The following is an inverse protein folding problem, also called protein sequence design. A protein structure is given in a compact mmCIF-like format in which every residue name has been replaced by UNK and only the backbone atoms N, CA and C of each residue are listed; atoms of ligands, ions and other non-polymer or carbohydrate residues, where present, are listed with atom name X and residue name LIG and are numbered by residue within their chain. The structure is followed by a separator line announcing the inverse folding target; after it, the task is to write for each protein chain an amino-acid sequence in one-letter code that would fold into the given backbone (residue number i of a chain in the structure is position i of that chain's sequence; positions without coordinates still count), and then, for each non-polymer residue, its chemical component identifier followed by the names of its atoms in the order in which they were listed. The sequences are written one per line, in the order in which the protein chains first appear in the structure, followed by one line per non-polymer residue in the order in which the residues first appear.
data_IF_773207675607
#
_entry.id   IF_773207675607
#
_cell.length_a   1.000
_cell.length_b   1.000
_cell.length_c   1.000
_cell.angle_alpha   90.00
_cell.angle_beta   90.00
_cell.angle_gamma   90.00
#
_symmetry.space_group_name_H-M   'P 1'
#
loop_
_entity.id
_entity.type
_entity.pdbx_description
1 polymer ?
#
# COMPACT_ATOMS: atom_id res chain seq x y z
N UNK A 1 38.14 -3.81 12.13
CA UNK A 1 37.37 -4.48 12.56
C UNK A 1 37.32 -6.27 13.19
N UNK A 2 37.66 -6.88 13.98
CA UNK A 2 37.50 -7.93 13.88
C UNK A 2 36.66 -8.52 13.00
N UNK A 3 37.42 -9.33 12.32
CA UNK A 3 36.62 -10.17 11.27
C UNK A 3 35.25 -10.79 11.61
N UNK A 4 35.16 -11.66 12.78
CA UNK A 4 33.81 -11.96 13.19
C UNK A 4 32.84 -11.27 13.83
N UNK A 5 33.23 -9.98 13.74
CA UNK A 5 32.15 -8.78 14.36
C UNK A 5 31.55 -8.54 13.09
N UNK A 6 32.03 -8.02 12.09
CA UNK A 6 32.02 -8.08 10.53
C UNK A 6 30.79 -8.96 10.38
N UNK A 7 31.02 -9.74 10.27
CA UNK A 7 30.31 -11.33 9.80
C UNK A 7 28.71 -10.83 10.58
N UNK A 8 28.93 -11.22 12.16
CA UNK A 8 28.13 -10.86 12.78
C UNK A 8 26.95 -9.89 12.79
N UNK A 9 27.83 -8.46 12.27
CA UNK A 9 26.57 -7.45 12.12
C UNK A 9 25.91 -7.59 10.30
N UNK A 10 26.74 -8.40 9.89
CA UNK A 10 26.59 -8.22 8.51
C UNK A 10 24.91 -9.16 8.23
N UNK A 11 25.18 -10.90 9.08
CA UNK A 11 24.10 -11.74 9.10
C UNK A 11 22.83 -11.18 9.97
N UNK A 12 23.17 -10.59 10.90
CA UNK A 12 22.29 -9.66 11.49
C UNK A 12 21.64 -8.50 10.79
N UNK A 13 21.80 -7.33 9.57
CA UNK A 13 21.44 -6.79 8.75
C UNK A 13 20.35 -7.93 7.97
N UNK A 14 21.32 -8.62 7.13
CA UNK A 14 20.49 -9.72 6.60
C UNK A 14 19.33 -10.60 7.20
N UNK A 15 19.30 -10.84 8.50
CA UNK A 15 18.35 -11.03 8.83
C UNK A 15 16.98 -10.43 9.22
N UNK A 16 17.59 -8.87 9.28
CA UNK A 16 16.45 -7.81 9.52
C UNK A 16 15.89 -7.56 8.23
N UNK A 17 16.43 -7.28 6.88
CA UNK A 17 15.92 -7.82 5.87
C UNK A 17 15.02 -8.64 5.71
N UNK A 18 14.97 -9.79 5.95
CA UNK A 18 13.84 -11.19 5.45
C UNK A 18 13.12 -10.80 6.73
N UNK A 19 13.17 -9.98 7.40
CA UNK A 19 12.39 -9.45 8.68
C UNK A 19 11.62 -8.41 7.71
N UNK A 20 11.85 -7.59 7.63
CA UNK A 20 11.37 -5.97 6.71
C UNK A 20 10.65 -7.17 5.25
N UNK A 21 10.47 -8.30 4.71
CA UNK A 21 10.00 -9.02 3.73
C UNK A 21 8.66 -9.05 4.33
N UNK A 22 8.29 -9.23 5.47
CA UNK A 22 7.47 -10.01 6.18
C UNK A 22 6.21 -8.54 6.68
N UNK A 23 7.05 -7.66 7.41
CA UNK A 23 6.48 -6.66 7.78
C UNK A 23 5.50 -5.59 7.27
N UNK A 24 4.43 -5.17 7.59
CA UNK A 24 3.99 -4.59 6.98
C UNK A 24 4.21 -2.89 7.01
N UNK A 25 4.95 -2.24 8.11
CA UNK A 25 5.78 -1.26 8.42
C UNK A 25 6.61 -0.85 7.51
N UNK A 26 7.01 -1.51 6.15
CA UNK A 26 8.31 -1.24 5.44
C UNK A 26 7.88 -1.62 3.97
N UNK A 27 8.29 -0.43 3.56
CA UNK A 27 7.28 0.55 2.44
C UNK A 27 5.84 -0.04 1.76
N UNK A 28 5.09 -0.17 3.18
CA UNK A 28 3.85 -0.20 3.63
C UNK A 28 3.23 1.23 2.98
N UNK A 29 1.80 1.25 2.90
CA UNK A 29 0.83 2.30 2.53
C UNK A 29 0.34 2.43 3.96
N UNK A 30 1.05 3.59 4.35
CA UNK A 30 0.26 4.33 6.03
C UNK A 30 -1.23 3.79 5.88
N UNK A 31 -2.19 3.96 5.23
CA UNK A 31 -3.30 4.09 4.92
C UNK A 31 -3.89 2.51 4.76
N UNK A 32 -4.91 2.61 4.99
CA UNK A 32 -5.74 1.06 4.86
C UNK A 32 -6.30 0.81 3.47
N UNK A 33 -6.17 -0.16 2.71
CA UNK A 33 -6.16 0.21 1.33
C UNK A 33 -7.82 0.70 1.18
N UNK A 34 -8.15 1.17 -0.20
CA UNK A 34 -9.48 1.50 -0.25
C UNK A 34 -10.55 0.37 -0.19
N UNK A 35 -10.29 -0.63 -0.58
CA UNK A 35 -10.71 -1.68 -0.43
C UNK A 35 -11.03 -2.27 0.93
N UNK A 36 -10.58 -1.59 1.80
CA UNK A 36 -10.79 -2.15 3.12
C UNK A 36 -11.73 -1.24 4.45
N UNK A 37 -11.34 0.26 3.52
CA UNK A 37 -12.43 1.56 4.19
C UNK A 37 -13.90 1.53 3.50
N UNK A 38 -14.11 1.75 3.88
CA UNK A 38 -15.68 2.57 3.56
C UNK A 38 -15.64 3.24 3.12
N UNK A 39 -16.68 3.22 2.05
CA UNK A 39 -16.68 4.43 0.91
C UNK A 39 -18.24 5.29 1.52
N UNK A 40 -18.11 6.37 1.23
CA UNK A 40 -19.72 7.09 1.91
C UNK A 40 -20.04 8.06 1.24
N UNK A 41 -21.48 7.89 0.87
CA UNK A 41 -22.68 8.81 0.28
C UNK A 41 -23.74 9.62 1.22
N UNK A 42 -23.84 10.74 0.55
CA UNK A 42 -25.43 11.32 1.38
C UNK A 42 -26.34 11.97 0.50
N UNK A 43 -27.27 11.07 -0.15
CA UNK A 43 -27.96 11.99 -0.76
C UNK A 43 -29.28 12.42 0.53
N UNK A 44 -30.64 12.95 -0.54
CA UNK A 44 -31.84 13.17 -0.19
C UNK A 44 -32.74 12.11 -0.11
N UNK A 45 -33.43 12.18 1.07
CA UNK A 45 -34.27 10.86 1.12
C UNK A 45 -35.36 10.98 -0.27
N UNK A 46 -35.73 11.75 -0.94
CA UNK A 46 -36.65 11.96 -2.23
C UNK A 46 -35.95 11.54 -3.22
N UNK A 47 -34.39 11.14 -3.36
CA UNK A 47 -33.22 10.82 -4.46
C UNK A 47 -33.07 9.30 -4.58
N UNK A 48 -33.64 8.67 -3.73
CA UNK A 48 -33.00 7.05 -3.09
C UNK A 48 -33.78 5.72 -4.29
N UNK A 49 -34.03 5.89 -5.27
CA UNK A 49 -34.02 4.60 -6.36
C UNK A 49 -32.48 3.93 -6.53
N UNK A 50 -32.10 3.48 -5.50
CA UNK A 50 -30.74 2.72 -5.71
C UNK A 50 -30.69 1.87 -7.18
N UNK A 51 -30.24 2.16 -8.26
CA UNK A 51 -30.44 0.70 -9.51
C UNK A 51 -28.87 -0.20 -8.91
N UNK A 52 -29.24 -1.28 -9.01
CA UNK A 52 -28.82 -2.56 -8.82
C UNK A 52 -29.74 -3.68 -8.32
N UNK A 53 -29.97 -4.62 -9.15
CA UNK A 53 -30.78 -5.52 -9.42
C UNK A 53 -30.32 -6.35 -7.70
N UNK A 54 -31.34 -5.79 -6.76
CA UNK A 54 -30.79 -6.25 -5.25
C UNK A 54 -31.33 -8.07 -5.45
N UNK A 55 -30.15 -8.65 -5.24
CA UNK A 55 -30.77 -10.44 -4.45
C UNK A 55 -31.55 -9.97 -3.20
N UNK A 56 -32.93 -9.97 -3.82
CA UNK A 56 -34.22 -9.63 -3.29
C UNK A 56 -33.80 -9.88 -1.63
N UNK A 57 -33.13 -9.28 -0.58
CA UNK A 57 -33.82 -9.55 1.00
C UNK A 57 -34.75 -8.93 1.11
N UNK A 58 -35.96 -9.49 0.50
CA UNK A 58 -37.13 -8.92 1.01
C UNK A 58 -37.57 -7.74 1.86
N UNK A 59 -37.97 -6.72 0.62
CA UNK A 59 -38.41 -5.54 0.82
C UNK A 59 -39.70 -5.39 2.49
N UNK A 60 -38.67 -4.80 3.00
CA UNK A 60 -39.52 -4.47 4.34
C UNK A 60 -39.25 -2.22 4.04
N UNK A 61 -40.31 -1.69 3.77
CA UNK A 61 -40.00 -0.39 3.52
C UNK A 61 -39.30 0.08 4.87
N UNK A 62 -37.71 0.26 4.66
CA UNK A 62 -36.54 0.55 6.46
C UNK A 62 -38.01 2.19 6.75
N UNK A 63 -38.94 1.91 7.21
CA UNK A 63 -39.35 2.91 7.58
C UNK A 63 -38.87 3.45 9.31
N UNK A 64 -37.50 3.77 8.88
CA UNK A 64 -36.84 4.02 10.27
C UNK A 64 -37.49 5.62 10.70
N UNK A 65 -37.48 5.68 11.59
CA UNK A 65 -37.64 7.29 12.43
C UNK A 65 -35.97 7.93 12.15
N UNK A 66 -35.77 8.85 11.49
CA UNK A 66 -34.65 9.74 11.22
C UNK A 66 -33.73 10.13 12.61
N UNK A 67 -32.32 9.77 12.78
CA UNK A 67 -32.00 10.10 13.82
C UNK A 67 -31.37 11.75 14.02
N UNK A 68 -31.82 12.58 14.88
CA UNK A 68 -30.72 13.78 14.84
C UNK A 68 -29.42 13.59 14.28
N UNK A 69 -29.17 14.37 13.96
CA UNK A 69 -27.53 14.63 13.76
C UNK A 69 -26.97 15.06 14.88
N UNK A 70 -27.56 15.75 15.65
CA UNK A 70 -26.99 15.85 17.16
C UNK A 70 -26.71 14.02 18.20
N UNK A 71 -27.23 13.90 17.84
CA UNK A 71 -27.83 12.20 18.17
C UNK A 71 -26.27 11.71 18.04
N UNK A 72 -25.81 11.49 17.02
CA UNK A 72 -24.51 10.71 16.76
C UNK A 72 -23.19 11.45 17.47
N UNK A 73 -22.11 10.57 17.63
CA UNK A 73 -20.82 11.37 18.38
C UNK A 73 -20.14 12.39 17.60
N UNK A 74 -19.36 13.44 18.56
CA UNK A 74 -18.76 14.20 17.39
C UNK A 74 -17.91 13.95 16.37
N UNK A 75 -17.89 12.86 15.82
CA UNK A 75 -16.24 12.40 15.14
C UNK A 75 -17.27 11.79 13.52
N UNK A 76 -18.92 11.03 13.89
CA UNK A 76 -19.47 11.02 13.19
C UNK A 76 -20.11 12.26 12.47
N UNK A 77 -20.64 13.46 13.47
CA UNK A 77 -21.56 14.43 12.92
C UNK A 77 -20.39 15.75 12.25
N UNK A 78 -18.87 14.84 12.53
CA UNK A 78 -17.94 15.92 11.73
C UNK A 78 -17.37 15.37 10.21
N UNK A 79 -17.83 14.08 10.33
CA UNK A 79 -17.98 13.12 9.31
C UNK A 79 -18.87 13.58 8.02
N UNK A 80 -20.18 13.59 8.74
CA UNK A 80 -21.67 13.97 7.68
C UNK A 80 -21.89 15.37 7.12
N UNK A 81 -21.13 16.27 8.18
CA UNK A 81 -20.74 17.55 7.56
C UNK A 81 -19.57 17.78 6.78
N UNK A 82 -18.92 17.25 6.72
CA UNK A 82 -17.37 17.05 5.60
C UNK A 82 -18.30 16.07 4.26
N UNK A 83 -18.53 14.96 4.48
CA UNK A 83 -19.18 14.48 3.26
C UNK A 83 -20.48 15.28 2.25
N UNK A 84 -21.61 15.95 3.16
CA UNK A 84 -22.36 17.18 3.08
C UNK A 84 -21.64 18.17 2.82
N UNK A 85 -21.25 18.73 2.94
CA UNK A 85 -20.07 20.26 2.15
C UNK A 85 -19.59 19.83 0.82
N UNK A 86 -18.54 18.58 0.98
CA UNK A 86 -18.27 17.98 -0.64
C UNK A 86 -19.59 17.38 -1.45
N UNK A 87 -20.04 17.20 -1.34
CA UNK A 87 -21.46 16.52 -1.99
C UNK A 87 -22.37 17.56 -1.94
N UNK A 88 -22.64 18.87 -1.85
CA UNK A 88 -23.67 19.43 -1.47
C UNK A 88 -24.95 19.92 -2.87
N UNK A 89 -23.85 20.19 -3.60
CA UNK A 89 -24.30 20.61 -4.95
C UNK A 89 -25.25 19.28 -6.00
N UNK A 90 -24.70 17.88 -5.20
CA UNK A 90 -25.32 16.67 -5.58
C UNK A 90 -26.74 16.35 -4.90
N UNK A 91 -26.35 16.59 -3.62
CA UNK A 91 -27.28 16.52 -2.61
C UNK A 91 -28.46 17.06 -2.23
N UNK A 92 -28.54 18.20 -3.16
CA UNK A 92 -30.28 18.88 -2.74
C UNK A 92 -30.65 18.88 -4.77
N UNK A 93 -29.93 17.81 -5.54
CA UNK A 93 -30.86 17.82 -6.90
C UNK A 93 -31.70 16.83 -6.60
N UNK A 94 -32.81 18.20 -6.25
CA UNK A 94 -34.38 17.27 -6.71
C UNK A 94 -34.75 16.70 -8.00
N UNK A 95 -35.09 15.53 -8.38
CA UNK A 95 -35.51 15.35 -9.70
C UNK A 95 -36.32 16.25 -10.43
N UNK A 96 -36.18 17.37 -11.24
CA UNK A 96 -37.00 17.88 -12.39
C UNK A 96 -38.64 17.57 -12.26
N UNK A 97 -39.52 18.04 -11.81
CA UNK A 97 -40.50 17.59 -11.64
C UNK A 97 -41.26 16.97 -13.05
N UNK A 98 -41.06 15.63 -13.31
CA UNK A 98 -41.65 14.49 -14.25
C UNK A 98 -41.37 13.67 -14.20
N UNK A 99 -39.51 13.66 -14.33
CA UNK A 99 -38.92 12.42 -14.31
C UNK A 99 -38.81 11.62 -12.94
N UNK A 100 -39.28 10.53 -13.07
CA UNK A 100 -38.89 9.68 -11.58
C UNK A 100 -38.54 8.41 -12.34
N UNK A 101 -37.45 8.96 -13.47
CA UNK A 101 -36.59 7.77 -13.61
C UNK A 101 -35.33 8.41 -13.54
N UNK A 102 -34.98 9.39 -12.41
CA UNK A 102 -33.46 9.78 -12.45
C UNK A 102 -33.00 8.65 -11.37
N UNK A 103 -32.54 7.66 -11.49
CA UNK A 103 -31.79 6.47 -10.68
C UNK A 103 -31.05 7.35 -10.07
N UNK A 104 -29.86 7.44 -8.95
CA UNK A 104 -28.36 7.76 -8.60
C UNK A 104 -28.14 6.68 -8.68
N UNK A 105 -26.64 6.64 -9.79
CA UNK A 105 -25.80 5.61 -10.06
C UNK A 105 -24.79 5.91 -9.28
N UNK A 106 -24.43 5.29 -8.02
CA UNK A 106 -24.11 5.55 -7.14
C UNK A 106 -22.24 5.32 -7.68
N UNK A 107 -21.69 5.09 -9.17
CA UNK A 107 -20.43 5.06 -9.54
C UNK A 107 -20.45 5.33 -10.71
N UNK A 108 -21.60 6.47 -11.08
CA UNK A 108 -21.50 7.18 -11.96
C UNK A 108 -21.83 8.59 -12.60
N UNK A 109 -22.39 8.70 -11.18
CA UNK A 109 -23.16 10.10 -11.02
C UNK A 109 -22.40 10.88 -9.73
N UNK A 110 -21.92 10.48 -8.50
CA UNK A 110 -20.90 10.80 -7.51
C UNK A 110 -19.85 10.01 -7.54
N UNK A 111 -18.29 11.02 -7.08
CA UNK A 111 -17.27 10.45 -6.58
C UNK A 111 -17.65 10.30 -4.71
N UNK A 112 -17.37 9.07 -4.58
CA UNK A 112 -17.32 8.02 -3.55
C UNK A 112 -17.10 8.89 -2.22
N UNK A 113 -17.49 9.55 -1.04
CA UNK A 113 -16.36 10.16 -0.45
C UNK A 113 -15.71 9.42 0.55
N UNK A 114 -14.41 9.08 0.07
CA UNK A 114 -13.56 7.89 0.67
C UNK A 114 -12.88 8.46 1.95
N UNK A 115 -12.57 8.29 3.08
CA UNK A 115 -11.91 8.69 4.36
C UNK A 115 -10.47 7.99 4.69
N UNK A 116 -9.69 8.49 4.19
CA UNK A 116 -8.35 7.88 4.54
C UNK A 116 -8.26 7.41 5.74
N UNK A 117 -8.02 6.17 6.23
CA UNK A 117 -7.79 5.61 7.30
C UNK A 117 -6.58 4.78 7.65
N UNK A 118 -5.57 5.83 8.97
CA UNK A 118 -4.32 4.83 9.14
C UNK A 118 -4.39 3.46 9.09
N UNK A 119 -3.03 2.65 8.79
CA UNK A 119 -2.89 1.47 9.70
C UNK A 119 -2.59 1.19 11.27
N UNK A 120 -2.94 0.26 11.97
CA UNK A 120 -2.74 0.21 13.13
C UNK A 120 -1.17 -0.33 13.94
N UNK A 121 -0.72 -0.45 12.41
CA UNK A 121 0.90 -0.28 12.78
C UNK A 121 1.49 0.74 12.45
N UNK A 122 0.96 2.33 12.27
CA UNK A 122 1.61 3.34 12.05
C UNK A 122 2.23 3.81 13.80
N UNK A 123 2.79 4.34 13.61
CA UNK A 123 3.45 5.07 14.82
C UNK A 123 2.79 6.46 15.31
N UNK A 124 2.16 7.06 14.15
CA UNK A 124 1.46 8.60 14.28
C UNK A 124 1.00 8.20 12.83
N UNK A 125 -0.76 8.74 13.35
CA UNK A 125 -2.04 8.85 12.20
C UNK A 125 -1.84 10.52 11.98
N UNK A 126 -2.40 11.27 10.92
CA UNK A 126 -2.57 12.04 9.73
C UNK A 126 -3.71 12.40 9.90
N UNK A 127 -4.50 11.16 9.45
CA UNK A 127 -5.69 10.94 9.38
C UNK A 127 -6.63 10.25 10.67
N UNK A 128 -7.37 9.63 10.04
CA UNK A 128 -8.15 8.94 11.44
C UNK A 128 -7.68 8.02 11.51
N UNK A 129 -8.13 7.22 12.89
CA UNK A 129 -7.80 5.95 13.59
C UNK A 129 -8.52 5.30 13.26
N UNK A 130 -9.61 5.26 13.16
CA UNK A 130 -10.78 4.34 12.91
C UNK A 130 -12.07 4.99 11.62
N UNK A 131 -12.29 3.96 11.06
CA UNK A 131 -13.43 4.42 10.14
C UNK A 131 -14.57 4.80 11.10
N UNK A 132 -15.11 6.31 11.41
CA UNK A 132 -16.71 6.41 12.12
C UNK A 132 -17.84 5.73 11.18
N UNK A 133 -18.38 4.20 11.80
CA UNK A 133 -19.68 3.84 11.40
C UNK A 133 -20.74 4.26 11.58
N UNK A 134 -21.78 4.75 11.01
CA UNK A 134 -22.78 5.29 11.65
C UNK A 134 -23.91 3.97 11.90
N UNK A 135 -24.73 4.26 12.65
CA UNK A 135 -25.88 2.83 13.29
C UNK A 135 -26.34 2.44 12.09
N UNK A 136 -26.73 1.56 11.44
CA UNK A 136 -27.06 0.85 10.73
C UNK A 136 -28.73 0.86 10.55
N UNK A 137 -29.71 1.27 9.68
CA UNK A 137 -31.43 0.98 10.20
C UNK A 137 -31.70 -0.20 8.71
N UNK A 138 -30.83 -0.03 7.87
CA UNK A 138 -30.88 -1.05 7.42
C UNK A 138 -29.28 -1.69 6.46
N UNK A 139 -29.42 -2.85 6.03
CA UNK A 139 -28.04 -3.14 5.09
C UNK A 139 -28.37 -3.88 4.26
N UNK A 140 -28.05 -4.25 2.97
CA UNK A 140 -27.92 -4.92 1.35
C UNK A 140 -26.88 -5.40 0.96
N UNK A 141 -26.81 -6.12 0.43
CA UNK A 141 -25.34 -7.07 -0.10
C UNK A 141 -25.70 -6.61 -1.98
N UNK A 142 -24.99 -5.79 -2.57
CA UNK A 142 -24.74 -6.07 -3.91
C UNK A 142 -24.07 -6.94 -4.54
N UNK A 143 -24.11 -8.30 -5.38
CA UNK A 143 -23.39 -9.14 -5.25
C UNK A 143 -22.80 -10.10 -4.40
N UNK A 144 -21.45 -10.60 -4.56
CA UNK A 144 -20.34 -10.92 -3.99
C UNK A 144 -19.23 -10.28 -2.81
N UNK A 145 -19.47 -8.86 -3.64
CA UNK A 145 -18.34 -8.26 -3.20
C UNK A 145 -18.41 -6.82 -2.35
N UNK A 146 -19.73 -6.03 -2.42
CA UNK A 146 -19.91 -4.96 -1.69
C UNK A 146 -21.05 -5.76 -0.94
N UNK A 147 -20.79 -4.56 0.37
CA UNK A 147 -22.24 -4.54 1.15
C UNK A 147 -22.12 -2.91 1.55
N UNK A 148 -23.19 -3.05 1.93
CA UNK A 148 -24.37 -1.44 2.00
C UNK A 148 -24.84 -1.33 2.82
N UNK A 149 -24.50 -0.67 4.22
CA UNK A 149 -25.19 -0.02 5.36
C UNK A 149 -25.56 1.44 5.06
N UNK A 150 -27.01 1.96 5.75
CA UNK A 150 -27.79 2.40 5.47
C UNK A 150 -28.36 3.61 6.79
N UNK A 151 -27.75 4.13 7.22
CA UNK A 151 -28.92 5.22 7.72
C UNK A 151 -28.96 6.69 7.62
N UNK A 152 -30.39 6.33 8.15
CA UNK A 152 -31.38 8.18 8.12
C UNK A 152 -30.85 9.66 9.25
N UNK A 153 -30.55 10.28 8.58
CA UNK A 153 -30.26 11.07 9.19
C UNK A 153 -30.64 12.75 8.95
N UNK A 154 -31.04 13.32 10.47
CA UNK A 154 -32.13 14.36 10.30
C UNK A 154 -31.60 15.74 10.55
N UNK A 155 -31.03 16.60 9.69
CA UNK A 155 -30.36 17.62 9.44
C UNK A 155 -30.81 19.21 8.92
N UNK A 156 -31.17 20.26 9.30
CA UNK A 156 -31.45 21.22 9.10
C UNK A 156 -32.98 20.91 8.88
N UNK A 157 -33.71 20.23 9.41
CA UNK A 157 -35.26 19.70 9.63
C UNK A 157 -35.43 19.13 7.90
N UNK A 158 -34.57 18.24 7.01
CA UNK A 158 -34.58 17.47 5.96
C UNK A 158 -33.76 16.12 6.31
N UNK A 159 -34.50 15.34 5.66
CA UNK A 159 -33.77 13.54 6.07
C UNK A 159 -32.91 13.47 4.88
N UNK A 160 -32.09 12.92 5.02
CA UNK A 160 -30.64 12.42 4.54
C UNK A 160 -30.17 11.32 4.54
N UNK A 161 -30.20 10.38 3.59
CA UNK A 161 -29.66 8.91 3.59
C UNK A 161 -28.10 9.21 3.58
N UNK A 162 -26.97 8.24 4.84
CA UNK A 162 -26.33 7.98 4.29
C UNK A 162 -25.71 6.73 3.82
N UNK A 163 -25.04 6.27 3.13
CA UNK A 163 -24.89 5.42 2.02
C UNK A 163 -23.25 4.89 2.70
N UNK A 164 -22.84 3.76 3.65
CA UNK A 164 -21.90 2.93 3.81
C UNK A 164 -21.52 2.10 2.97
N UNK A 165 -20.23 2.07 1.66
CA UNK A 165 -20.26 0.77 1.21
C UNK A 165 -18.85 0.25 1.73
N UNK A 166 -18.87 -0.94 2.09
CA UNK A 166 -17.96 -1.52 1.80
C UNK A 166 -17.74 -2.53 0.92
N UNK A 167 -16.21 -2.16 0.20
CA UNK A 167 -15.54 -3.40 -0.68
C UNK A 167 -15.30 -4.68 -0.29
N UNK A 168 -15.33 -5.33 -0.76
CA UNK A 168 -14.17 -6.68 -0.38
C UNK A 168 -12.61 -6.19 -1.11
N UNK A 169 -11.79 -6.32 -0.19
CA UNK A 169 -10.13 -6.33 -1.01
C UNK A 169 -10.21 -7.03 -2.19
N UNK A 170 -9.24 -6.41 -2.80
CA UNK A 170 -8.24 -7.18 -3.98
C UNK A 170 -7.03 -7.65 -3.27
N UNK A 171 -7.09 -9.05 -3.04
CA UNK A 171 -6.17 -9.93 -3.20
C UNK A 171 -4.79 -9.20 -4.33
N UNK A 172 -4.64 -9.59 -5.11
CA UNK A 172 -3.87 -9.26 -6.34
C UNK A 172 -3.06 -7.64 -5.73
N UNK A 173 -3.38 -6.76 -5.19
CA UNK A 173 -2.86 -5.49 -4.51
C UNK A 173 -1.46 -5.90 -3.82
N UNK A 174 -2.27 -6.63 -2.36
CA UNK A 174 -1.36 -7.39 -1.21
C UNK A 174 -0.14 -8.55 -1.70
N UNK A 175 -0.32 -8.90 -2.88
CA UNK A 175 0.31 -9.81 -3.73
C UNK A 175 1.44 -9.10 -4.21
N UNK A 176 1.11 -7.91 -5.02
CA UNK A 176 2.23 -6.96 -5.68
C UNK A 176 2.75 -6.75 -4.76
N UNK A 177 2.52 -6.15 -3.44
CA UNK A 177 3.62 -5.24 -2.70
C UNK A 177 4.19 -6.50 -2.03
N UNK A 178 3.51 -7.80 -1.68
CA UNK A 178 4.71 -8.48 -1.08
C UNK A 178 5.97 -8.86 -2.54
N UNK A 179 5.37 -9.48 -3.18
CA UNK A 179 6.27 -9.52 -4.56
C UNK A 179 7.22 -8.45 -4.69
N UNK A 180 7.16 -7.25 -4.29
CA UNK A 180 8.09 -6.33 -4.57
C UNK A 180 8.98 -6.15 -3.41
N UNK A 181 8.34 -6.52 -2.05
CA UNK A 181 9.44 -6.54 -0.87
C UNK A 181 10.62 -7.48 -1.15
N UNK A 182 10.30 -8.80 -1.47
CA UNK A 182 10.44 -10.25 -1.75
C UNK A 182 11.68 -9.91 -2.85
N UNK A 183 11.21 -9.02 -4.17
CA UNK A 183 12.44 -8.41 -4.58
C UNK A 183 13.36 -7.37 -4.74
N UNK A 184 13.21 -6.40 -3.75
CA UNK A 184 13.97 -5.94 -2.84
C UNK A 184 14.89 -6.27 -1.89
N UNK A 185 14.49 -6.90 -0.81
CA UNK A 185 15.17 -7.41 0.29
C UNK A 185 15.65 -8.58 0.02
N UNK A 186 15.30 -9.57 -0.59
CA UNK A 186 15.20 -11.34 -0.42
C UNK A 186 16.93 -11.42 -1.55
N UNK A 187 16.87 -10.96 -2.43
CA UNK A 187 18.45 -10.92 -2.98
C UNK A 187 19.48 -10.24 -2.42
N UNK A 188 19.02 -9.19 -1.89
CA UNK A 188 20.14 -8.41 -1.04
C UNK A 188 20.26 -9.19 0.02
N UNK A 189 19.64 -9.86 1.21
CA UNK A 189 20.15 -10.66 2.42
C UNK A 189 20.89 -11.68 1.57
N UNK A 190 20.34 -12.12 0.55
CA UNK A 190 21.30 -13.13 0.13
C UNK A 190 22.60 -13.12 -0.23
N UNK A 191 22.62 -11.50 -1.17
CA UNK A 191 24.15 -11.58 -1.56
C UNK A 191 25.12 -10.89 -0.28
N UNK A 192 24.35 -10.52 0.82
CA UNK A 192 24.92 -9.82 1.96
C UNK A 192 25.30 -11.34 2.54
N UNK A 193 24.87 -11.92 2.84
CA UNK A 193 25.09 -13.06 3.45
C UNK A 193 26.00 -13.84 2.76
N UNK A 194 25.57 -13.87 1.23
CA UNK A 194 27.43 -14.91 0.68
C UNK A 194 28.73 -14.19 0.48
N UNK A 195 28.52 -13.02 0.46
CA UNK A 195 29.80 -11.95 0.44
C UNK A 195 30.26 -12.07 1.89
N UNK A 196 29.42 -11.82 2.62
CA UNK A 196 30.14 -11.91 4.31
C UNK A 196 30.42 -13.07 4.45
N UNK A 197 29.81 -14.26 4.07
CA UNK A 197 30.77 -15.95 4.59
C UNK A 197 31.65 -15.91 3.64
N UNK A 198 31.80 -15.73 2.37
CA UNK A 198 32.80 -16.22 1.29
C UNK A 198 34.01 -14.64 1.24
N UNK A 199 33.81 -13.65 1.67
CA UNK A 199 34.46 -12.98 1.05
C UNK A 199 34.95 -12.33 1.81
N UNK A 200 34.57 -11.86 3.43
CA UNK A 200 35.15 -11.16 4.36
C UNK A 200 36.28 -11.13 4.52
N UNK A 201 37.15 -11.84 4.10
CA UNK A 201 38.79 -12.04 4.72
C UNK A 201 39.30 -10.98 3.80
N UNK A 202 39.25 -11.39 2.59
CA UNK A 202 39.83 -11.23 0.90
C UNK A 202 38.85 -9.75 0.85
N UNK A 203 37.92 -9.03 1.22
CA UNK A 203 37.43 -8.19 0.51
C UNK A 203 35.98 -7.13 1.55
N UNK A 204 36.62 -6.83 3.16
CA UNK A 204 35.80 -6.62 4.06
C UNK A 204 35.54 -5.15 3.71
N UNK A 205 36.10 -4.55 2.85
CA UNK A 205 35.36 -3.24 2.58
C UNK A 205 34.29 -3.76 1.37
N UNK A 206 33.96 -3.83 0.62
CA UNK A 206 32.92 -4.72 0.01
C UNK A 206 31.48 -5.04 1.11
N UNK A 207 31.84 -5.73 2.03
CA UNK A 207 30.88 -5.98 3.01
C UNK A 207 30.51 -5.07 3.56
N UNK A 208 31.41 -3.99 4.16
CA UNK A 208 30.47 -3.18 4.87
C UNK A 208 29.97 -2.25 3.62
N UNK A 209 30.01 -2.50 2.19
CA UNK A 209 29.55 -1.39 1.57
C UNK A 209 28.07 -1.96 1.41
N UNK A 210 28.40 -3.47 1.51
CA UNK A 210 26.81 -4.02 1.20
C UNK A 210 25.88 -3.97 2.66
N UNK A 211 26.69 -4.09 3.41
CA UNK A 211 25.75 -4.06 5.09
C UNK A 211 25.29 -3.06 5.09
N UNK A 212 26.48 -1.36 5.02
CA UNK A 212 25.77 -0.19 5.13
C UNK A 212 24.93 0.62 3.85
N UNK A 213 25.11 -0.49 2.98
CA UNK A 213 23.48 -0.82 1.97
C UNK A 213 22.23 -0.62 2.61
N UNK A 214 22.65 -2.22 2.68
CA UNK A 214 21.23 -3.05 3.70
C UNK A 214 20.67 -2.29 4.68
N UNK A 215 22.12 -1.57 5.81
CA UNK A 215 20.92 -0.23 6.66
C UNK A 215 20.24 0.68 6.14
N UNK A 216 21.33 1.24 5.46
CA UNK A 216 20.54 2.17 4.53
C UNK A 216 19.16 1.88 3.97
N UNK A 217 18.92 0.94 3.74
CA UNK A 217 17.98 0.55 2.78
C UNK A 217 16.50 0.00 3.74
N UNK A 218 17.06 -0.83 4.66
CA UNK A 218 15.62 -1.06 6.22
C UNK A 218 15.44 0.08 6.25
N UNK A 219 16.32 1.20 6.49
CA UNK A 219 15.92 2.28 7.77
C UNK A 219 15.21 3.36 6.44
N UNK A 220 15.60 3.08 5.11
CA UNK A 220 14.53 3.93 4.32
C UNK A 220 13.61 3.17 4.46
N UNK A 221 13.13 2.10 4.04
CA UNK A 221 11.87 1.48 4.38
C UNK A 221 11.04 1.43 5.37
N UNK A 222 11.07 1.55 7.10
CA UNK A 222 10.85 1.56 7.91
C UNK A 222 10.48 3.53 7.66
N UNK A 223 10.99 4.24 7.18
CA UNK A 223 10.27 5.75 7.06
C UNK A 223 9.87 5.60 5.89
N UNK A 224 9.76 5.10 4.94
CA UNK A 224 8.82 5.62 4.07
C UNK A 224 7.26 5.75 3.75
N UNK A 225 6.91 4.83 4.87
CA UNK A 225 4.99 5.45 5.08
C UNK A 225 5.06 6.84 5.34
N UNK A 226 6.20 7.27 6.64
CA UNK A 226 5.76 8.60 6.83
C UNK A 226 6.30 9.49 6.26
N UNK A 227 7.27 9.13 5.29
CA UNK A 227 7.49 10.02 4.21
C UNK A 227 6.50 10.46 3.28
N UNK A 228 5.62 8.76 2.63
CA UNK A 228 4.65 9.08 2.17
C UNK A 228 3.46 10.13 2.13
N UNK A 229 3.29 9.89 3.87
CA UNK A 229 2.11 10.87 4.71
C UNK A 229 2.42 12.04 4.33
N UNK A 230 4.06 12.83 4.50
CA UNK A 230 4.24 14.06 3.56
C UNK A 230 3.70 14.74 2.82
N UNK A 231 4.86 13.59 1.81
CA UNK A 231 5.13 14.10 0.53
C UNK A 231 4.02 13.89 -0.46
N UNK A 232 3.14 12.72 -0.56
CA UNK A 232 2.18 12.56 -1.11
C UNK A 232 2.66 11.50 -2.29
N UNK A 233 3.89 11.11 -1.90
CA UNK A 233 4.05 9.93 -2.96
C UNK A 233 3.73 9.00 -3.67
N UNK A 234 3.74 8.17 -4.40
CA UNK A 234 3.70 7.09 -4.55
C UNK A 234 4.25 5.78 -4.09
N UNK A 235 4.36 5.28 -2.86
CA UNK A 235 5.69 4.48 -2.37
C UNK A 235 5.65 2.64 -3.58
N UNK A 236 4.63 2.54 -4.25
CA UNK A 236 5.36 1.69 -5.05
C UNK A 236 6.18 1.96 -6.58
N UNK A 237 5.57 3.59 -6.78
CA UNK A 237 6.44 4.08 -7.97
C UNK A 237 8.21 3.77 -7.06
N UNK A 238 7.97 4.44 -6.12
CA UNK A 238 9.58 3.89 -5.69
C UNK A 238 9.95 3.30 -4.73
N UNK A 239 9.17 2.35 -4.93
CA UNK A 239 9.91 1.02 -4.07
C UNK A 239 10.39 0.36 -5.63
N UNK A 240 9.53 0.20 -7.07
CA UNK A 240 10.08 -0.15 -8.17
C UNK A 240 11.26 0.40 -8.36
N UNK A 241 11.64 1.64 -8.36
CA UNK A 241 13.12 2.06 -8.96
C UNK A 241 14.15 1.89 -8.27
N UNK A 242 14.00 1.33 -6.84
CA UNK A 242 14.42 0.98 -5.15
C UNK A 242 14.92 -0.53 -5.88
N UNK A 243 14.07 -1.46 -6.02
CA UNK A 243 14.23 -2.82 -7.12
C UNK A 243 15.39 -2.71 -7.99
N UNK A 244 15.08 -1.88 -8.93
CA UNK A 244 16.22 -1.73 -10.08
C UNK A 244 17.23 -1.55 -9.56
N UNK A 245 17.94 -0.33 -8.65
CA UNK A 245 19.14 0.40 -8.35
C UNK A 245 19.82 -0.96 -7.16
N UNK A 246 19.07 -2.09 -6.48
CA UNK A 246 19.40 -2.83 -5.79
C UNK A 246 20.11 -4.06 -6.49
N UNK A 247 19.14 -4.17 -7.50
CA UNK A 247 19.57 -5.09 -8.57
C UNK A 247 20.69 -4.97 -9.34
N UNK A 248 21.24 -3.72 -9.55
CA UNK A 248 22.11 -3.13 -9.92
C UNK A 248 23.39 -3.10 -9.31
N UNK A 249 23.50 -2.80 -7.97
CA UNK A 249 23.97 -3.15 -7.11
C UNK A 249 24.71 -4.70 -6.97
N UNK A 250 23.67 -5.56 -6.59
CA UNK A 250 24.51 -6.73 -6.57
C UNK A 250 25.11 -7.29 -7.77
N UNK A 251 24.76 -6.89 -9.12
CA UNK A 251 25.07 -7.37 -10.20
C UNK A 251 26.52 -7.26 -10.29
N UNK A 252 26.57 -5.72 -10.10
CA UNK A 252 28.02 -4.52 -10.02
C UNK A 252 28.67 -5.43 -9.42
N UNK A 253 28.59 -6.18 -7.60
CA UNK A 253 28.99 -6.72 -6.29
C UNK A 253 29.35 -7.99 -6.62
N UNK A 254 28.92 -8.96 -7.56
CA UNK A 254 29.00 -10.29 -8.11
C UNK A 254 29.73 -10.32 -9.23
N UNK A 255 29.60 -9.47 -10.20
CA UNK A 255 30.60 -8.77 -11.50
C UNK A 255 31.81 -8.94 -11.02
N UNK A 256 32.34 -8.15 -10.00
CA UNK A 256 33.25 -7.37 -8.99
C UNK A 256 34.24 -8.53 -8.62
N UNK A 257 33.52 -9.46 -8.32
CA UNK A 257 33.59 -10.92 -7.35
C UNK A 257 34.55 -12.15 -8.32
N UNK A 258 33.71 -11.85 -9.36
CA UNK A 258 33.85 -12.62 -10.51
C UNK A 258 35.32 -12.29 -11.16
N UNK A 259 35.80 -10.78 -11.62
CA UNK A 259 36.78 -10.69 -12.12
C UNK A 259 37.88 -10.56 -11.91
N UNK A 260 37.91 -10.38 -9.84
CA UNK A 260 39.09 -10.31 -9.49
C UNK A 260 39.50 -11.94 -8.92
N UNK A 261 38.77 -13.04 -9.21
CA UNK A 261 39.01 -14.53 -9.25
C UNK A 261 39.63 -14.95 -10.39
N UNK A 262 39.47 -14.18 -11.55
CA UNK A 262 40.24 -15.02 -12.60
C UNK A 262 41.19 -14.50 -12.74
N UNK A 263 41.85 -15.61 -12.96
CA UNK A 263 43.77 -15.82 -13.02
C UNK A 263 43.98 -14.78 -14.16
N UNK A 264 44.93 -14.01 -14.10
CA UNK A 264 45.22 -13.50 -15.19
C UNK A 264 45.88 -14.17 -16.38
N UNK A 265 45.16 -14.10 -17.71
CA UNK A 265 45.35 -15.09 -18.43
C UNK A 265 46.78 -15.10 -19.08
N UNK A 266 47.41 -16.30 -18.78
CA UNK A 266 48.64 -16.49 -18.84
C UNK A 266 49.24 -16.05 -19.99
N UNK A 267 49.80 -14.84 -20.32
CA UNK A 267 50.11 -14.51 -21.57
C UNK A 267 51.46 -15.43 -21.53
N UNK A 268 51.23 -16.56 -22.49
CA UNK A 268 52.26 -17.42 -23.11
C UNK A 268 52.88 -16.64 -24.25
N UNK A 269 53.38 -16.52 -23.77
CA UNK A 269 54.82 -16.12 -24.73
C UNK A 269 55.22 -16.73 -25.49
N UNK A 270 54.76 -16.88 -26.34
CA UNK A 270 55.19 -17.34 -27.59
C UNK A 270 56.77 -17.16 -28.13
N UNK A 271 57.26 -17.73 -27.10
CA UNK A 271 58.79 -17.68 -27.57
C UNK A 271 58.52 -18.51 -28.34
N UNK A 272 58.56 -18.23 -30.41
CA UNK A 272 59.09 -18.79 -31.04
C UNK A 272 60.32 -19.20 -31.05
N UNK A 273 61.05 -20.43 -30.84
CA UNK A 273 61.92 -21.03 -30.75
C UNK A 273 62.28 -22.15 -32.18
N UNK A 274 62.29 -20.98 -33.07
CA UNK A 274 62.23 -21.07 -34.63
C UNK A 274 64.34 -20.90 -34.45
N UNK A 275 64.43 -22.79 -34.55
CA UNK A 275 66.07 -22.52 -34.63
C UNK A 275 66.19 -24.01 -35.53
N UNK A 276 66.40 -23.28 -37.00
CA UNK A 276 66.80 -24.02 -38.83
C UNK A 276 68.05 -24.09 -38.27
N UNK A 277 68.41 -25.55 -38.41
CA UNK A 277 69.55 -25.58 -38.92
C UNK A 277 69.38 -26.63 -39.81
N UNK A 278 69.92 -26.85 -41.18
CA UNK A 278 70.01 -27.78 -42.07
C UNK A 278 72.12 -27.90 -42.12
N UNK A 279 72.73 -29.45 -42.31
CA UNK A 279 73.41 -29.80 -42.76
C UNK A 279 74.09 -31.34 -41.82
#
# INVERSE_FOLDING_TARGET
MKSRLLLGVSLLVAFLLVGGMFSPAVFGDPYEPRSESPSYYIAHESATDIEGDPIVVENQPIEADPTPLEAFDDEQQRLFEAIYEEQRDGVHSSPADGEYESYLDLDSDREAYTRTVCEDWTLTCDAYESAPTFPADGSYRYGSKSHFELTFVEYENETYEVVERHQSGSLFQNVVEVLLRFGLFGPLALAISGVAVVARETRPKTVVALTGYGIGLGGLGVATPYLSMFTGTDVLAYATELVLVTWTVISATVLSLWWSDSPPADSDSSTSGTDSGPK
#
